data_IF_611670359525
#
_entry.id   IF_611670359525
#
_cell.length_a   1.000
_cell.length_b   1.000
_cell.length_c   1.000
_cell.angle_alpha   90.00
_cell.angle_beta   90.00
_cell.angle_gamma   90.00
#
_symmetry.space_group_name_H-M   'P 1'
#
loop_
_entity.id
_entity.type
_entity.pdbx_description
1 polymer ?
#
# COMPACT_ATOMS: atom_id res chain seq x y z
N UNK A 1 -2.42 39.05 22.72
CA UNK A 1 -1.63 38.81 20.99
C UNK A 1 -2.40 37.71 20.76
N UNK A 2 -2.49 37.58 19.68
CA UNK A 2 -3.08 35.87 18.78
C UNK A 2 -1.80 35.66 18.10
N UNK A 3 -1.61 34.02 18.73
CA UNK A 3 0.14 33.56 18.19
C UNK A 3 0.08 33.28 17.09
N UNK A 4 -0.84 33.82 16.20
CA UNK A 4 -0.93 32.87 14.45
C UNK A 4 -0.03 33.70 14.02
N UNK A 5 0.26 33.14 12.79
CA UNK A 5 1.00 33.02 11.90
C UNK A 5 0.75 33.77 10.44
N UNK A 6 1.79 34.74 9.80
CA UNK A 6 1.77 35.98 8.82
C UNK A 6 2.46 35.15 7.72
N UNK A 7 1.61 34.24 6.89
CA UNK A 7 2.17 34.06 5.29
C UNK A 7 2.06 35.52 4.04
N UNK A 8 3.57 35.91 4.07
CA UNK A 8 3.36 36.38 2.47
C UNK A 8 4.19 36.09 1.40
N UNK A 9 2.58 35.84 0.55
CA UNK A 9 3.06 35.11 -1.06
C UNK A 9 2.72 36.03 -2.12
N UNK A 10 3.48 36.18 -3.34
CA UNK A 10 3.20 36.65 -4.34
C UNK A 10 1.88 35.49 -5.31
N UNK A 11 1.07 35.87 -5.35
CA UNK A 11 -0.27 35.59 -6.34
C UNK A 11 0.21 35.56 -7.94
N UNK A 12 -0.48 34.66 -8.48
CA UNK A 12 -0.07 34.37 -10.00
C UNK A 12 -0.23 35.90 -11.29
N UNK A 13 -0.79 36.19 -10.37
CA UNK A 13 -0.91 38.34 -10.97
C UNK A 13 0.18 39.14 -10.29
N UNK A 14 1.02 38.87 -9.66
CA UNK A 14 2.33 39.41 -9.23
C UNK A 14 1.78 40.04 -8.07
N UNK A 15 0.74 40.11 -7.40
CA UNK A 15 0.24 40.73 -6.10
C UNK A 15 1.00 40.45 -4.80
N UNK A 16 1.10 40.93 -4.58
CA UNK A 16 1.91 40.77 -2.62
C UNK A 16 0.80 40.69 -2.00
N UNK A 17 0.15 39.50 -1.21
CA UNK A 17 -0.87 38.89 -0.38
C UNK A 17 0.02 38.96 0.69
N UNK A 18 -0.63 39.04 2.29
CA UNK A 18 -0.27 38.67 3.39
C UNK A 18 -1.95 38.21 4.02
N UNK A 19 -1.65 36.86 4.48
CA UNK A 19 -2.92 36.28 5.27
C UNK A 19 -2.36 35.84 6.53
N UNK A 20 -2.75 35.79 7.72
CA UNK A 20 -2.97 35.08 8.80
C UNK A 20 -3.82 33.69 9.02
N UNK A 21 -3.24 32.69 9.70
CA UNK A 21 -3.51 31.43 9.85
C UNK A 21 -3.02 31.37 11.17
N UNK A 22 -3.87 29.93 11.62
CA UNK A 22 -4.06 29.81 13.28
C UNK A 22 -3.06 28.54 12.94
N UNK A 23 -2.34 28.18 11.81
CA UNK A 23 -1.49 26.76 11.55
C UNK A 23 -0.92 26.90 10.19
N UNK A 24 0.09 26.46 9.87
CA UNK A 24 0.99 26.74 8.65
C UNK A 24 1.84 25.43 8.85
N UNK A 25 1.66 24.31 7.59
CA UNK A 25 2.43 23.37 7.59
C UNK A 25 3.03 23.05 6.78
N UNK A 26 4.34 23.08 6.91
CA UNK A 26 5.55 22.97 6.07
C UNK A 26 5.82 21.90 5.25
N UNK A 27 5.57 21.23 3.99
CA UNK A 27 5.41 20.15 3.20
C UNK A 27 6.79 20.04 2.68
N UNK A 28 7.72 19.73 3.59
CA UNK A 28 9.59 19.77 3.41
C UNK A 28 9.54 18.62 2.59
N UNK A 29 10.62 18.53 1.82
CA UNK A 29 11.59 17.99 0.94
C UNK A 29 12.10 16.47 1.72
N UNK A 30 12.81 15.22 1.03
CA UNK A 30 13.15 14.63 1.09
C UNK A 30 14.82 14.87 1.22
N UNK A 31 15.73 14.78 2.33
CA UNK A 31 17.06 15.00 2.38
C UNK A 31 18.10 13.94 2.71
N UNK A 32 18.94 13.50 2.22
CA UNK A 32 20.03 12.61 2.61
C UNK A 32 20.45 12.62 4.15
N UNK A 33 20.38 11.50 5.10
CA UNK A 33 21.29 11.64 5.98
C UNK A 33 22.41 11.42 6.45
N UNK A 34 23.13 11.72 7.47
CA UNK A 34 24.13 11.74 7.63
C UNK A 34 24.55 10.05 8.02
N UNK A 35 23.35 9.28 8.48
CA UNK A 35 23.72 7.58 8.79
C UNK A 35 23.71 7.05 7.31
N UNK A 36 22.87 7.68 6.17
CA UNK A 36 22.91 7.80 4.79
C UNK A 36 24.01 7.25 4.19
N UNK A 37 25.13 8.54 4.30
CA UNK A 37 26.31 8.90 3.73
C UNK A 37 27.30 7.59 4.87
N UNK A 38 27.41 7.53 6.09
CA UNK A 38 28.16 6.47 6.84
C UNK A 38 27.79 5.06 5.88
N UNK A 39 26.21 4.61 6.03
CA UNK A 39 26.45 3.24 5.21
C UNK A 39 26.94 3.17 3.65
N UNK A 40 27.06 4.12 3.08
CA UNK A 40 26.89 4.12 1.36
C UNK A 40 28.61 4.44 1.45
N UNK A 41 29.55 5.01 2.31
CA UNK A 41 30.60 5.23 2.34
C UNK A 41 31.36 3.09 3.07
N UNK A 42 30.57 2.37 4.09
CA UNK A 42 31.01 1.45 4.41
C UNK A 42 30.57 0.30 3.01
N UNK A 43 29.31 0.77 2.39
CA UNK A 43 29.27 0.28 1.09
C UNK A 43 30.02 0.54 0.16
N UNK A 44 30.65 1.18 0.06
CA UNK A 44 31.63 2.36 -0.99
C UNK A 44 30.99 2.48 -2.64
N UNK A 45 30.11 2.62 -2.31
CA UNK A 45 28.33 3.49 -2.84
C UNK A 45 28.83 5.00 -3.06
N UNK A 46 29.22 5.21 -4.17
CA UNK A 46 29.06 6.80 -5.20
C UNK A 46 27.47 7.55 -4.25
N UNK A 47 27.75 8.62 -4.54
CA UNK A 47 26.48 9.48 -3.85
C UNK A 47 26.68 10.86 -5.15
N UNK A 48 25.30 11.34 -5.08
CA UNK A 48 25.16 12.73 -6.40
C UNK A 48 25.28 13.71 -5.12
N UNK A 49 25.14 14.96 -5.68
CA UNK A 49 25.53 16.22 -4.94
C UNK A 49 24.63 16.30 -3.71
N UNK A 50 23.32 15.67 -3.91
CA UNK A 50 22.31 15.66 -3.00
C UNK A 50 22.46 14.72 -1.95
N UNK A 51 23.44 13.49 -1.85
CA UNK A 51 23.98 12.42 -1.01
C UNK A 51 23.05 11.31 -1.19
N UNK A 52 21.98 11.05 -2.29
CA UNK A 52 21.70 10.01 -2.85
C UNK A 52 22.39 8.93 -3.38
N UNK A 53 21.93 8.03 -3.73
CA UNK A 53 22.53 6.58 -4.33
C UNK A 53 22.83 7.23 -5.91
N UNK A 54 24.19 7.27 -6.60
CA UNK A 54 24.61 7.46 -7.47
C UNK A 54 23.56 6.76 -8.73
N UNK A 55 23.14 6.77 -9.51
CA UNK A 55 22.71 5.65 -10.92
C UNK A 55 22.99 5.94 -12.01
N UNK A 56 22.74 5.38 -12.96
CA UNK A 56 22.86 6.18 -14.64
C UNK A 56 21.27 6.08 -15.01
N UNK A 57 21.13 6.88 -16.21
CA UNK A 57 19.32 7.01 -16.46
C UNK A 57 19.40 5.29 -17.25
N UNK A 58 20.16 4.82 -18.02
CA UNK A 58 19.72 3.09 -18.50
C UNK A 58 20.32 2.38 -17.47
N UNK A 59 20.27 2.86 -16.34
CA UNK A 59 20.83 1.42 -15.13
C UNK A 59 19.98 2.25 -14.01
N UNK A 60 18.68 2.69 -13.64
CA UNK A 60 18.44 3.01 -12.55
C UNK A 60 18.79 2.93 -11.00
N UNK A 61 18.35 1.65 -11.50
CA UNK A 61 18.28 0.62 -9.75
C UNK A 61 19.91 -0.16 -9.25
N UNK A 62 20.89 0.52 -10.54
CA UNK A 62 22.41 -0.15 -10.47
C UNK A 62 22.95 0.78 -9.26
N UNK A 63 23.92 0.41 -8.24
CA UNK A 63 24.64 1.35 -7.49
C UNK A 63 25.99 1.75 -8.59
N UNK A 64 27.01 2.38 -8.01
CA UNK A 64 28.64 2.20 -8.77
C UNK A 64 29.04 0.99 -7.94
N UNK A 65 28.99 0.51 -7.57
CA UNK A 65 29.31 -0.97 -7.20
C UNK A 65 28.25 -2.34 -7.82
N UNK A 66 29.20 -2.84 -8.29
CA UNK A 66 28.55 -3.87 -9.14
C UNK A 66 28.28 -5.25 -8.06
N UNK A 67 27.00 -5.69 -8.06
CA UNK A 67 26.75 -6.40 -7.27
C UNK A 67 25.67 -5.89 -6.30
N UNK A 68 25.77 -4.66 -6.20
CA UNK A 68 24.78 -3.34 -5.42
C UNK A 68 24.03 -2.88 -6.33
N UNK A 69 22.22 -3.09 -5.61
CA UNK A 69 21.37 -2.53 -6.04
C UNK A 69 20.61 -1.51 -5.19
N UNK A 70 20.27 -0.47 -5.88
CA UNK A 70 19.17 0.03 -4.84
C UNK A 70 17.97 0.38 -5.55
N UNK A 71 16.82 0.67 -4.28
CA UNK A 71 15.34 1.27 -4.42
C UNK A 71 14.86 1.78 -3.69
N UNK A 72 14.30 2.50 -3.62
CA UNK A 72 13.63 3.68 -2.76
C UNK A 72 13.97 4.96 -2.47
N UNK A 73 13.66 5.27 -1.16
CA UNK A 73 13.93 6.96 -1.04
C UNK A 73 15.84 7.03 -1.32
N UNK A 74 16.49 6.31 -1.15
CA UNK A 74 18.17 5.84 -1.47
C UNK A 74 18.55 6.47 -2.67
N UNK A 75 17.93 6.32 -3.67
CA UNK A 75 18.55 6.30 -4.68
C UNK A 75 17.78 7.89 -5.21
N UNK A 76 16.82 8.58 -4.71
CA UNK A 76 16.52 9.81 -4.66
C UNK A 76 14.65 10.16 -4.39
N UNK A 77 14.21 11.40 -3.85
CA UNK A 77 12.88 11.42 -3.58
C UNK A 77 11.58 10.96 -4.88
N UNK A 78 11.14 10.30 -4.27
CA UNK A 78 10.04 9.31 -4.74
C UNK A 78 8.89 9.07 -4.37
N UNK A 79 7.98 8.80 -5.46
CA UNK A 79 6.39 8.04 -4.49
C UNK A 79 6.55 7.05 -4.26
N UNK A 80 5.56 5.96 -3.49
CA UNK A 80 5.20 4.64 -3.44
C UNK A 80 5.77 3.70 -4.72
N UNK A 81 4.48 4.43 -5.81
CA UNK A 81 4.56 3.61 -6.98
C UNK A 81 5.82 2.94 -7.89
N UNK A 82 6.58 4.67 -7.65
CA UNK A 82 8.02 4.39 -8.08
C UNK A 82 9.09 3.90 -7.09
N UNK A 83 8.87 3.73 -5.99
CA UNK A 83 9.88 3.16 -4.98
C UNK A 83 9.24 1.72 -5.02
N UNK A 84 8.08 0.93 -5.58
CA UNK A 84 7.93 -0.31 -5.89
C UNK A 84 8.00 -0.87 -6.98
N UNK A 85 8.14 -0.35 -8.03
CA UNK A 85 8.99 -0.66 -9.40
C UNK A 85 10.55 -0.69 -9.31
N UNK A 86 11.48 0.29 -8.47
CA UNK A 86 12.76 0.10 -8.43
C UNK A 86 12.89 -0.87 -7.16
N UNK A 87 11.94 -1.34 -6.60
CA UNK A 87 12.43 -2.56 -5.60
C UNK A 87 12.07 -3.91 -6.59
N UNK A 88 11.04 -3.74 -7.48
CA UNK A 88 11.48 -5.20 -8.48
C UNK A 88 12.60 -5.08 -9.43
N UNK A 89 12.71 -4.08 -10.18
CA UNK A 89 13.89 -3.71 -10.83
C UNK A 89 15.05 -4.13 -9.92
N UNK A 90 15.49 -3.83 -8.69
CA UNK A 90 16.72 -4.38 -7.80
C UNK A 90 16.55 -5.47 -7.61
N UNK A 91 15.59 -6.12 -7.52
CA UNK A 91 15.78 -7.60 -7.01
C UNK A 91 15.99 -8.38 -8.31
N UNK A 92 15.44 -8.23 -9.70
CA UNK A 92 15.66 -8.61 -10.82
C UNK A 92 16.81 -8.60 -11.43
N UNK A 93 17.63 -7.45 -11.24
CA UNK A 93 19.13 -6.74 -11.31
C UNK A 93 20.40 -8.33 -10.30
N UNK A 94 19.48 -7.96 -8.68
CA UNK A 94 20.30 -9.43 -7.65
C UNK A 94 20.20 -10.70 -8.24
N UNK A 95 18.92 -11.35 -8.61
CA UNK A 95 18.56 -12.36 -9.55
C UNK A 95 19.54 -12.47 -10.74
N UNK A 96 19.57 -11.94 -11.65
CA UNK A 96 20.76 -12.27 -12.26
C UNK A 96 21.65 -12.69 -12.33
N UNK A 97 22.07 -12.03 -11.37
CA UNK A 97 23.59 -12.48 -10.30
C UNK A 97 23.54 -14.13 -10.19
N UNK A 98 22.51 -14.17 -9.45
CA UNK A 98 22.19 -16.01 -9.18
C UNK A 98 21.76 -16.96 -10.22
N UNK A 99 21.50 -16.78 -11.20
CA UNK A 99 21.39 -17.98 -12.33
C UNK A 99 22.02 -19.31 -12.44
N UNK A 100 23.82 -19.55 -11.73
CA UNK A 100 24.19 -20.45 -11.64
C UNK A 100 24.09 -20.87 -10.30
N UNK A 101 23.62 -20.66 -9.39
CA UNK A 101 23.41 -21.28 -7.84
C UNK A 101 22.26 -22.21 -7.73
N UNK A 102 22.66 -23.57 -6.93
CA UNK A 102 21.66 -24.17 -7.39
C UNK A 102 20.30 -23.51 -6.01
N UNK A 103 19.51 -23.58 -6.92
CA UNK A 103 17.81 -23.26 -6.31
C UNK A 103 17.40 -24.09 -4.97
N UNK A 104 17.91 -23.78 -3.71
CA UNK A 104 16.96 -24.75 -2.73
C UNK A 104 15.32 -24.05 -2.70
N UNK A 105 14.44 -25.11 -2.93
CA UNK A 105 13.33 -24.67 -3.26
C UNK A 105 12.85 -24.60 -1.65
N UNK A 106 12.51 -23.50 -1.09
CA UNK A 106 11.79 -23.59 -0.09
C UNK A 106 10.16 -24.05 0.01
N UNK A 107 9.84 -24.50 -0.21
CA UNK A 107 8.28 -24.87 -0.23
C UNK A 107 7.48 -24.60 1.12
N UNK A 108 7.05 -23.29 0.88
CA UNK A 108 6.02 -22.82 2.05
C UNK A 108 4.89 -24.28 2.50
N UNK A 109 4.65 -24.72 3.80
CA UNK A 109 3.97 -25.66 3.68
C UNK A 109 2.84 -24.44 4.72
N UNK A 110 2.01 -25.03 3.18
CA UNK A 110 0.02 -24.35 3.20
C UNK A 110 -0.41 -25.42 4.18
N UNK A 111 -1.33 -24.92 4.70
CA UNK A 111 -2.38 -25.49 5.48
C UNK A 111 -2.94 -26.40 4.33
N UNK A 112 -3.85 -27.84 4.76
CA UNK A 112 -4.82 -28.35 3.70
C UNK A 112 -5.69 -27.71 3.31
N UNK A 113 -6.42 -28.19 2.11
CA UNK A 113 -7.22 -26.89 1.63
C UNK A 113 -8.64 -27.49 2.28
N UNK A 114 -9.74 -26.69 2.84
CA UNK A 114 -11.11 -27.04 3.54
C UNK A 114 -11.73 -27.17 2.61
N UNK A 115 -12.45 -28.45 2.38
CA UNK A 115 -13.82 -28.42 1.84
C UNK A 115 -14.58 -28.21 2.28
N UNK A 116 -15.41 -27.11 1.76
CA UNK A 116 -16.64 -26.29 1.33
C UNK A 116 -17.87 -26.54 0.88
N UNK A 117 -17.31 -27.95 0.13
CA UNK A 117 -18.43 -28.50 -1.05
C UNK A 117 -20.13 -28.62 0.32
N UNK A 118 -21.53 -28.68 -0.47
CA UNK A 118 -22.23 -27.96 -0.10
C UNK A 118 -22.85 -27.13 1.06
N UNK A 119 -21.72 -25.98 1.64
CA UNK A 119 -21.75 -25.26 2.76
C UNK A 119 -22.36 -24.03 2.02
N UNK A 120 -23.43 -23.00 2.80
CA UNK A 120 -24.06 -22.06 2.75
C UNK A 120 -22.76 -21.01 2.63
N UNK A 121 -23.19 -19.87 1.46
CA UNK A 121 -21.95 -18.82 1.64
C UNK A 121 -21.82 -18.32 2.96
N UNK A 122 -20.62 -18.15 3.50
CA UNK A 122 -19.98 -17.54 4.81
C UNK A 122 -19.20 -16.82 4.79
N UNK A 123 -19.58 -15.16 4.37
CA UNK A 123 -18.27 -14.45 3.46
C UNK A 123 -18.39 -13.36 4.63
N UNK A 124 -16.85 -13.45 5.06
CA UNK A 124 -16.27 -11.99 5.25
C UNK A 124 -16.10 -10.64 4.51
N UNK A 125 -16.19 -9.78 5.11
CA UNK A 125 -16.27 -8.28 4.26
C UNK A 125 -15.82 -7.98 5.08
N UNK A 126 -14.39 -7.41 4.29
CA UNK A 126 -13.07 -6.28 4.56
C UNK A 126 -13.18 -4.96 4.12
N UNK A 127 -13.64 -4.57 4.36
CA UNK A 127 -13.14 -2.67 4.14
C UNK A 127 -12.37 -1.51 4.56
N UNK A 128 -11.28 -1.20 3.22
CA UNK A 128 -10.31 -0.43 3.39
C UNK A 128 -10.40 1.05 3.48
N UNK A 129 -9.95 1.51 4.62
CA UNK A 129 -9.45 3.04 4.51
C UNK A 129 -8.71 3.74 3.66
N UNK A 130 -7.68 3.23 3.54
CA UNK A 130 -6.44 3.13 3.14
C UNK A 130 -5.78 4.48 3.36
N UNK A 131 -5.40 4.91 4.65
CA UNK A 131 -5.37 6.05 5.38
C UNK A 131 -6.87 7.48 4.92
N UNK A 132 -6.04 8.10 4.37
CA UNK A 132 -7.11 9.15 3.97
C UNK A 132 -7.85 9.22 2.21
N UNK A 133 -7.24 8.06 1.38
CA UNK A 133 -7.46 7.37 0.02
C UNK A 133 -8.70 7.09 0.23
N UNK A 134 -9.66 6.29 1.09
CA UNK A 134 -10.71 5.74 0.62
C UNK A 134 -12.01 7.13 1.41
N UNK A 135 -11.07 6.96 3.17
CA UNK A 135 -12.01 7.08 3.90
C UNK A 135 -12.30 9.18 4.14
N UNK A 136 -11.53 9.61 3.50
CA UNK A 136 -11.97 11.05 2.78
C UNK A 136 -13.00 11.45 2.41
N UNK A 137 -13.35 10.35 1.43
CA UNK A 137 -14.45 10.45 0.20
C UNK A 137 -15.88 9.70 0.67
N UNK A 138 -15.39 8.49 0.95
CA UNK A 138 -16.07 7.43 1.37
C UNK A 138 -16.73 7.09 3.06
N UNK A 139 -17.72 7.49 3.50
CA UNK A 139 -17.63 6.59 4.63
C UNK A 139 -18.09 5.29 4.95
N UNK A 140 -16.67 4.85 5.54
CA UNK A 140 -16.37 3.06 5.29
C UNK A 140 -17.11 2.85 6.40
N UNK A 141 -17.12 3.40 8.17
CA UNK A 141 -18.03 3.17 8.63
C UNK A 141 -19.60 2.39 8.21
N UNK A 142 -19.79 3.26 7.29
CA UNK A 142 -21.40 3.07 7.01
C UNK A 142 -21.85 2.36 5.66
N UNK A 143 -20.13 1.42 4.64
CA UNK A 143 -20.41 0.78 4.29
C UNK A 143 -19.87 -1.03 5.23
N UNK A 144 -18.88 -0.72 5.91
CA UNK A 144 -19.24 -1.66 6.98
C UNK A 144 -20.94 -2.23 7.69
N UNK A 145 -21.07 -1.28 7.72
CA UNK A 145 -22.82 -1.00 8.24
C UNK A 145 -23.74 -1.80 7.47
N UNK A 146 -23.75 -1.14 6.32
CA UNK A 146 -24.29 -2.09 5.40
C UNK A 146 -24.41 -3.37 4.99
N UNK A 147 -22.91 -3.34 4.94
CA UNK A 147 -22.22 -4.90 4.18
C UNK A 147 -22.66 -6.16 5.15
N UNK A 148 -22.75 -6.03 6.25
CA UNK A 148 -23.29 -6.45 7.62
C UNK A 148 -24.66 -7.11 7.13
N UNK A 149 -25.29 -6.23 6.86
CA UNK A 149 -27.00 -6.20 6.36
C UNK A 149 -27.20 -7.48 5.59
N UNK A 150 -26.50 -7.67 4.72
CA UNK A 150 -26.43 -8.37 3.20
C UNK A 150 -26.66 -9.70 3.49
N UNK A 151 -27.36 -10.53 3.09
CA UNK A 151 -27.01 -12.09 3.16
C UNK A 151 -26.06 -13.33 2.84
N UNK A 152 -25.81 -13.48 3.88
CA UNK A 152 -24.14 -14.40 3.49
C UNK A 152 -23.32 -13.87 4.11
N UNK A 153 -23.34 -12.46 4.40
CA UNK A 153 -22.25 -12.02 5.38
C UNK A 153 -22.09 -12.21 6.91
N UNK A 154 -21.37 -12.86 7.30
CA UNK A 154 -21.01 -13.26 8.71
C UNK A 154 -20.37 -12.24 9.54
N UNK A 155 -19.18 -11.47 9.07
CA UNK A 155 -18.15 -10.61 9.57
C UNK A 155 -17.73 -9.41 8.47
N UNK A 156 -18.15 -8.39 9.03
CA UNK A 156 -18.11 -7.30 8.41
C UNK A 156 -17.17 -6.54 9.33
N UNK A 157 -15.62 -5.73 8.82
CA UNK A 157 -15.14 -4.98 9.65
C UNK A 157 -14.08 -4.12 8.42
N UNK A 158 -13.70 -3.15 9.45
CA UNK A 158 -12.51 -2.24 8.31
C UNK A 158 -11.60 -1.89 9.05
N UNK A 159 -10.60 -2.13 8.15
CA UNK A 159 -9.14 -1.89 8.17
C UNK A 159 -8.51 -0.40 7.90
N UNK A 160 -7.44 0.28 8.96
CA UNK A 160 -6.65 1.55 8.27
C UNK A 160 -5.99 1.45 7.05
N UNK A 161 -5.49 -0.15 7.10
CA UNK A 161 -4.51 -0.51 5.33
C UNK A 161 -5.37 -2.00 5.98
N UNK A 162 -5.96 -2.68 5.12
CA UNK A 162 -5.69 -3.79 4.64
C UNK A 162 -5.37 -4.90 3.85
N UNK A 163 -4.29 -4.10 3.26
CA UNK A 163 -2.56 -4.99 3.08
C UNK A 163 -1.82 -5.16 4.17
N UNK A 164 -1.78 -4.21 5.52
CA UNK A 164 -0.41 -4.42 5.86
C UNK A 164 -0.68 -6.10 6.60
N UNK A 165 0.51 -6.30 7.40
CA UNK A 165 0.71 -8.00 7.49
C UNK A 165 0.05 -7.79 8.99
N UNK A 166 -0.49 -7.03 9.62
CA UNK A 166 -1.52 -7.28 10.90
C UNK A 166 -2.81 -7.72 10.25
N UNK A 167 -3.13 -6.72 9.20
CA UNK A 167 -4.56 -6.99 8.95
C UNK A 167 -4.90 -7.73 7.87
N UNK A 168 -3.64 -8.86 7.79
CA UNK A 168 -3.38 -10.14 6.78
C UNK A 168 -3.74 -10.84 7.61
N UNK A 169 -2.75 -10.82 8.98
CA UNK A 169 -3.26 -12.04 10.15
C UNK A 169 -4.26 -11.95 10.37
N UNK A 170 -5.15 -10.65 10.93
CA UNK A 170 -6.78 -10.44 11.24
C UNK A 170 -7.61 -11.32 10.52
N UNK A 171 -7.40 -10.91 9.30
CA UNK A 171 -8.08 -11.78 7.91
C UNK A 171 -8.26 -13.35 7.99
N UNK A 172 -6.71 -13.87 8.30
CA UNK A 172 -6.58 -15.18 9.20
C UNK A 172 -7.21 -15.82 10.25
N UNK A 173 -7.21 -15.02 11.25
CA UNK A 173 -7.85 -15.34 11.91
C UNK A 173 -9.32 -15.07 12.16
N UNK A 174 -9.97 -14.11 11.39
CA UNK A 174 -11.59 -14.14 11.42
C UNK A 174 -12.01 -15.26 10.31
N UNK A 175 -11.16 -15.49 9.20
CA UNK A 175 -11.59 -16.66 8.46
C UNK A 175 -11.80 -17.82 9.63
N UNK A 176 -10.47 -18.24 10.47
CA UNK A 176 -11.06 -19.46 11.36
C UNK A 176 -11.90 -19.64 11.74
N UNK A 177 -11.59 -18.55 12.92
CA UNK A 177 -12.81 -17.99 14.16
C UNK A 177 -14.47 -17.99 13.49
N UNK A 178 -14.80 -17.56 12.79
CA UNK A 178 -15.80 -17.36 12.22
C UNK A 178 -16.17 -18.54 11.24
N UNK A 179 -15.59 -19.59 10.59
CA UNK A 179 -15.39 -20.18 9.34
C UNK A 179 -16.18 -19.55 8.45
N UNK A 180 -15.10 -18.38 8.11
CA UNK A 180 -15.71 -17.91 6.53
C UNK A 180 -15.38 -19.22 5.47
N UNK A 181 -15.98 -19.14 4.08
CA UNK A 181 -15.55 -19.78 3.11
C UNK A 181 -15.62 -18.98 2.43
N UNK A 182 -16.05 -17.61 2.00
CA UNK A 182 -15.72 -16.63 0.75
C UNK A 182 -15.03 -15.30 1.94
N UNK A 183 -14.36 -14.36 1.00
CA UNK A 183 -14.15 -13.26 1.49
C UNK A 183 -13.88 -12.45 0.21
N UNK A 184 -14.57 -11.43 1.05
CA UNK A 184 -14.62 -10.18 -0.38
C UNK A 184 -13.36 -8.68 0.84
N UNK A 185 -13.13 -8.36 -0.61
CA UNK A 185 -12.22 -6.82 0.16
C UNK A 185 -12.52 -5.52 -0.42
N UNK A 186 -12.78 -4.76 -0.01
CA UNK A 186 -13.75 -3.44 -0.59
C UNK A 186 -12.46 -2.39 -0.37
N UNK A 187 -11.53 -2.31 -1.42
CA UNK A 187 -10.40 -1.71 -1.25
C UNK A 187 -9.71 -0.96 -2.86
N UNK A 188 -8.67 -1.16 -2.81
CA UNK A 188 -7.40 -0.46 -4.33
C UNK A 188 -8.23 -1.62 -5.52
N UNK A 189 -7.63 -1.22 -6.11
CA UNK A 189 -7.66 -2.22 -7.70
C UNK A 189 -6.97 -4.07 -7.33
N UNK A 190 -7.88 -4.69 -8.08
CA UNK A 190 -7.16 -6.01 -7.78
C UNK A 190 -5.73 -6.38 -8.63
N UNK A 191 -5.62 -5.60 -9.48
CA UNK A 191 -4.31 -5.76 -10.32
C UNK A 191 -2.58 -5.37 -9.67
N UNK A 192 -2.69 -4.90 -8.43
CA UNK A 192 -2.28 -4.87 -7.61
C UNK A 192 -1.72 -5.44 -6.31
N UNK A 193 -2.95 -5.83 -5.10
CA UNK A 193 -3.20 -6.92 -4.21
C UNK A 193 -4.14 -8.29 -4.24
N UNK A 194 -4.56 -8.25 -5.31
CA UNK A 194 -5.11 -9.60 -5.33
C UNK A 194 -4.78 -10.96 -5.03
N UNK A 195 -3.02 -10.95 -5.51
CA UNK A 195 -2.55 -11.84 -5.53
C UNK A 195 -2.04 -12.03 -4.00
N UNK A 196 -1.78 -11.12 -3.25
CA UNK A 196 -1.73 -10.77 -1.82
C UNK A 196 -2.97 -11.38 -1.33
N UNK A 197 -4.41 -10.84 -1.42
CA UNK A 197 -5.48 -11.42 -0.35
C UNK A 197 -5.46 -13.03 -0.72
N UNK A 198 -5.17 -13.66 -2.20
CA UNK A 198 -4.77 -14.97 -2.58
C UNK A 198 -4.08 -15.64 -1.78
N UNK A 199 -2.79 -15.29 -1.71
CA UNK A 199 -2.33 -15.81 -0.43
C UNK A 199 -2.14 -15.63 1.03
N UNK A 200 -3.19 -14.52 1.35
CA UNK A 200 -3.39 -14.69 2.92
C UNK A 200 -4.52 -16.17 3.07
N UNK A 201 -5.69 -16.21 1.74
CA UNK A 201 -6.73 -17.17 1.82
C UNK A 201 -5.78 -18.54 1.68
N UNK A 202 -4.99 -18.87 1.12
CA UNK A 202 -3.99 -19.98 1.25
C UNK A 202 -3.90 -20.39 2.56
N UNK A 203 -3.04 -19.19 3.06
CA UNK A 203 -2.28 -19.56 4.26
C UNK A 203 -3.32 -20.03 5.38
N UNK A 204 -5.10 -19.59 5.14
CA UNK A 204 -5.96 -19.93 6.15
C UNK A 204 -6.52 -21.18 5.88
N UNK A 205 -6.24 -22.00 4.50
CA UNK A 205 -6.17 -23.02 4.15
C UNK A 205 -7.68 -23.05 3.07
N UNK A 206 -8.19 -22.07 2.67
CA UNK A 206 -9.20 -21.80 2.01
C UNK A 206 -8.64 -21.71 0.31
N UNK A 207 -9.31 -22.00 -0.16
CA UNK A 207 -9.20 -21.60 -1.82
C UNK A 207 -8.73 -20.29 -2.15
N UNK A 208 -7.54 -20.00 -3.00
CA UNK A 208 -7.22 -18.47 -3.75
C UNK A 208 -8.83 -18.08 -3.97
N UNK A 209 -9.56 -18.54 -5.22
CA UNK A 209 -10.57 -18.22 -5.53
C UNK A 209 -11.55 -17.95 -4.91
N UNK A 210 -11.81 -18.10 -3.82
CA UNK A 210 -12.91 -17.93 -2.44
C UNK A 210 -12.99 -16.85 -2.85
N UNK A 211 -11.83 -15.35 -3.20
CA UNK A 211 -11.78 -14.16 -2.72
C UNK A 211 -12.33 -13.20 -3.76
N UNK A 212 -12.84 -11.94 -3.63
CA UNK A 212 -13.41 -11.24 -4.69
C UNK A 212 -12.78 -9.85 -4.32
N UNK A 213 -13.05 -8.64 -5.11
CA UNK A 213 -11.99 -7.75 -4.68
C UNK A 213 -13.13 -6.76 -5.29
N UNK A 214 -13.54 -5.66 -4.28
CA UNK A 214 -14.47 -4.35 -4.57
C UNK A 214 -13.47 -3.57 -4.63
N UNK A 215 -13.33 -2.66 -6.02
CA UNK A 215 -12.65 -1.61 -6.22
C UNK A 215 -13.29 0.10 -5.87
N UNK A 216 -13.17 0.49 -4.31
CA UNK A 216 -14.17 1.26 -4.31
C UNK A 216 -13.05 2.63 -3.87
N UNK A 217 -11.56 2.24 -4.13
CA UNK A 217 -10.85 3.60 -4.75
C UNK A 217 -10.43 4.09 -5.50
N UNK A 218 -9.60 3.76 -6.87
CA UNK A 218 -9.73 4.48 -7.91
C UNK A 218 -11.04 4.37 -8.65
N UNK A 219 -11.72 3.29 -9.05
CA UNK A 219 -13.60 3.47 -9.30
C UNK A 219 -14.41 4.47 -8.39
N UNK A 220 -14.38 4.43 -7.45
CA UNK A 220 -14.98 5.47 -6.59
C UNK A 220 -14.17 6.61 -5.65
N UNK A 221 -13.66 6.48 -4.86
CA UNK A 221 -13.36 7.74 -3.44
C UNK A 221 -12.74 7.98 -4.44
N UNK A 222 -11.29 8.10 -5.34
CA UNK A 222 -10.30 8.78 -6.32
C UNK A 222 -11.14 9.81 -7.08
N UNK A 223 -12.10 9.08 -7.77
CA UNK A 223 -12.90 10.36 -8.69
C UNK A 223 -14.19 10.65 -8.28
N UNK A 224 -15.08 10.54 -7.20
CA UNK A 224 -16.02 11.13 -6.49
C UNK A 224 -15.87 11.84 -5.31
N UNK A 225 -14.77 12.87 -5.23
CA UNK A 225 -14.31 13.34 -4.18
C UNK A 225 -15.50 14.53 -3.52
N UNK A 226 -15.89 15.23 -4.77
CA UNK A 226 -17.01 16.67 -4.05
C UNK A 226 -18.21 15.85 -4.04
N UNK A 227 -18.41 14.57 -4.58
CA UNK A 227 -20.03 13.91 -3.76
C UNK A 227 -19.98 12.74 -2.86
N UNK A 228 -19.57 13.07 -1.83
CA UNK A 228 -19.17 11.83 -0.51
C UNK A 228 -20.56 10.97 -0.20
N UNK A 229 -21.91 11.44 -0.14
CA UNK A 229 -22.61 10.28 -0.30
C UNK A 229 -22.86 9.85 -1.34
N UNK A 230 -23.08 10.48 -2.27
CA UNK A 230 -23.63 9.43 -3.60
C UNK A 230 -21.76 8.39 -3.66
N UNK A 231 -20.51 8.66 -3.53
CA UNK A 231 -20.20 7.86 -3.17
C UNK A 231 -19.68 6.66 -2.69
N UNK A 232 -20.54 6.87 -1.37
CA UNK A 232 -20.34 6.30 0.00
C UNK A 232 -21.45 5.11 -0.59
N UNK A 233 -23.12 5.85 -1.24
CA UNK A 233 -23.74 4.84 -1.66
C UNK A 233 -23.27 3.96 -3.00
N UNK A 234 -22.27 4.35 -4.16
CA UNK A 234 -21.69 3.44 -4.54
C UNK A 234 -20.35 2.20 -4.63
N UNK A 235 -20.14 2.36 -3.02
CA UNK A 235 -19.14 1.68 -2.19
C UNK A 235 -20.01 0.69 -1.79
#
# INVERSE_FOLDING_TARGET
>A
ITENLIVRYATDDGRIKKEEFELVVLSVGLLSTGKIKETAGKLNIELNECGFSRASSFSPVSTSRAGIFVAGTFSGPKDIPETVMEASGSVSGASSLLTELPVKEIKEELPEEINIEGQPPRIGVFVCRCGINIAATVDVPRVVEYTSTLGGVVHSQEFMFACSQDSQKSINEKIKEKNLNRVVVAACTPRTHEPLFQKTLQASGLNPYLFEFANIREQCSWVHQEVKDSATKKA
#
